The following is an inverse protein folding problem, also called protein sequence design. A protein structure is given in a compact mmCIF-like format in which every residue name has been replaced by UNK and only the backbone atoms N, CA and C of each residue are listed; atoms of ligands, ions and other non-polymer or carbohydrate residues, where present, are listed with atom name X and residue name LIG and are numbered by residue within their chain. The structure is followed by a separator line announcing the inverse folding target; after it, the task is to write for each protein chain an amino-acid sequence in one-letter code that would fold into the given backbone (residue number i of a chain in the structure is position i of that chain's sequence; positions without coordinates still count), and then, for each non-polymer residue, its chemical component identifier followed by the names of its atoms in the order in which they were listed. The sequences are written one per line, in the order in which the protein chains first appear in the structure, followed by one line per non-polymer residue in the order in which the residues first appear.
data_IF_047810007850
#
_entry.id   IF_047810007850
#
_cell.length_a   1.000
_cell.length_b   1.000
_cell.length_c   1.000
_cell.angle_alpha   90.00
_cell.angle_beta   90.00
_cell.angle_gamma   90.00
#
_symmetry.space_group_name_H-M   'P 1'
#
loop_
_entity.id
_entity.type
_entity.pdbx_description
1 polymer ?
2 non-polymer ?
3 non-polymer ?
4 non-polymer ?
5 water ?
#
# COMPACT_ATOMS: atom_id res chain seq x y z
N UNK A 5 -3.30 5.59 13.72
CA UNK A 5 -1.93 5.26 14.23
C UNK A 5 -1.01 6.45 13.99
N UNK A 6 -1.03 7.00 12.78
CA UNK A 6 -0.23 8.17 12.51
C UNK A 6 -1.07 9.40 12.81
N UNK A 7 -0.37 10.49 13.07
CA UNK A 7 -1.01 11.76 13.38
C UNK A 7 -1.33 12.51 12.09
N UNK A 8 -2.41 12.14 11.42
CA UNK A 8 -2.64 12.53 10.02
C UNK A 8 -2.76 14.04 9.87
N UNK A 9 -2.09 14.62 8.89
CA UNK A 9 -2.18 16.07 8.76
C UNK A 9 -0.93 16.77 9.28
N UNK A 10 -0.20 16.14 10.19
CA UNK A 10 1.00 16.75 10.69
C UNK A 10 2.10 16.74 9.63
N UNK A 11 2.20 15.67 8.83
CA UNK A 11 3.24 15.53 7.82
C UNK A 11 2.86 14.36 6.91
N UNK A 12 3.69 14.09 5.91
CA UNK A 12 3.52 12.93 5.06
C UNK A 12 4.29 11.78 5.70
N UNK A 13 3.68 10.58 5.66
CA UNK A 13 4.22 9.36 6.23
C UNK A 13 4.66 8.48 5.06
N UNK A 14 5.70 7.72 5.32
CA UNK A 14 6.33 6.95 4.31
C UNK A 14 6.16 5.46 4.62
N UNK A 15 5.65 4.72 3.65
CA UNK A 15 5.53 3.29 3.77
C UNK A 15 6.59 2.64 2.87
N UNK A 16 7.53 1.90 3.42
CA UNK A 16 8.52 1.18 2.61
C UNK A 16 8.05 -0.19 2.16
N UNK A 17 8.43 -0.60 0.98
CA UNK A 17 7.95 -1.84 0.44
C UNK A 17 8.93 -2.97 0.77
N UNK A 18 8.44 -4.10 1.32
CA UNK A 18 9.25 -5.29 1.57
C UNK A 18 8.53 -6.49 0.95
N UNK A 19 8.91 -6.88 -0.26
CA UNK A 19 8.37 -8.09 -0.93
C UNK A 19 9.27 -9.28 -0.63
N UNK A 20 8.71 -10.42 -0.25
CA UNK A 20 9.54 -11.55 0.14
C UNK A 20 9.13 -12.78 -0.66
N UNK A 21 8.58 -12.56 -1.85
CA UNK A 21 8.48 -13.64 -2.83
C UNK A 21 9.89 -14.12 -3.21
N UNK A 22 9.97 -15.33 -3.76
CA UNK A 22 11.24 -15.91 -4.22
C UNK A 22 11.99 -15.03 -5.23
N UNK A 23 11.30 -14.51 -6.26
CA UNK A 23 11.89 -13.59 -7.28
C UNK A 23 12.45 -12.34 -6.61
N UNK A 24 12.05 -12.03 -5.39
CA UNK A 24 12.56 -10.79 -4.76
C UNK A 24 14.03 -11.00 -4.34
N UNK A 25 14.54 -12.22 -4.29
CA UNK A 25 15.88 -12.49 -3.70
C UNK A 25 16.85 -12.91 -4.83
N UNK A 26 18.15 -12.67 -4.68
CA UNK A 26 19.16 -13.24 -5.62
C UNK A 26 19.01 -14.76 -5.73
N UNK A 27 18.82 -15.40 -4.58
CA UNK A 27 18.72 -16.85 -4.46
C UNK A 27 17.46 -17.17 -3.64
N UNK A 28 16.41 -17.60 -4.35
CA UNK A 28 15.07 -17.80 -3.79
C UNK A 28 14.97 -19.05 -2.91
N UNK A 29 16.01 -19.87 -2.83
CA UNK A 29 16.15 -20.95 -1.85
C UNK A 29 16.84 -20.48 -0.58
N UNK A 30 17.99 -19.83 -0.76
CA UNK A 30 18.88 -19.43 0.34
C UNK A 30 18.11 -19.23 1.66
N UNK A 31 18.52 -20.02 2.66
CA UNK A 31 18.03 -19.98 4.06
C UNK A 31 18.38 -18.62 4.70
N UNK A 32 19.20 -17.80 4.03
CA UNK A 32 19.56 -16.48 4.56
C UNK A 32 18.59 -15.41 4.04
N UNK A 33 17.66 -15.74 3.14
CA UNK A 33 16.67 -14.76 2.70
C UNK A 33 15.97 -14.08 3.87
N UNK A 34 15.68 -14.80 4.94
CA UNK A 34 15.01 -14.17 6.06
C UNK A 34 15.87 -13.01 6.59
N UNK A 35 17.17 -13.22 6.73
CA UNK A 35 18.07 -12.20 7.31
C UNK A 35 18.27 -11.03 6.34
N UNK A 36 18.28 -11.33 5.03
CA UNK A 36 18.38 -10.34 3.96
C UNK A 36 17.14 -9.42 4.02
N UNK A 37 15.94 -10.04 4.10
CA UNK A 37 14.71 -9.28 4.19
C UNK A 37 14.77 -8.35 5.41
N UNK A 38 15.25 -8.84 6.53
CA UNK A 38 15.28 -8.03 7.77
C UNK A 38 16.30 -6.89 7.64
N UNK A 39 17.42 -7.15 6.98
CA UNK A 39 18.42 -6.09 6.75
C UNK A 39 17.79 -4.99 5.87
N UNK A 40 17.07 -5.39 4.83
CA UNK A 40 16.37 -4.44 3.98
C UNK A 40 15.40 -3.59 4.79
N UNK A 41 14.69 -4.19 5.75
CA UNK A 41 13.76 -3.41 6.56
C UNK A 41 14.51 -2.47 7.50
N UNK A 42 15.60 -2.94 8.07
CA UNK A 42 16.42 -2.05 8.94
C UNK A 42 16.91 -0.84 8.14
N UNK A 43 17.34 -1.06 6.90
CA UNK A 43 17.78 0.01 6.00
C UNK A 43 16.64 1.00 5.76
N UNK A 44 15.42 0.51 5.51
CA UNK A 44 14.34 1.45 5.18
C UNK A 44 13.98 2.29 6.40
N UNK A 45 14.07 1.67 7.57
CA UNK A 45 13.75 2.37 8.81
C UNK A 45 14.81 3.46 9.04
N UNK A 46 16.08 3.13 8.79
CA UNK A 46 17.15 4.11 8.95
C UNK A 46 16.98 5.23 7.93
N UNK A 47 16.52 4.93 6.71
CA UNK A 47 16.23 5.97 5.73
C UNK A 47 14.97 6.77 6.06
N UNK A 48 14.20 6.34 7.05
CA UNK A 48 13.09 7.14 7.56
C UNK A 48 11.70 6.56 7.26
N UNK A 49 11.57 5.28 6.94
CA UNK A 49 10.21 4.68 6.79
C UNK A 49 9.43 4.76 8.11
N UNK A 50 8.12 4.99 8.01
CA UNK A 50 7.22 5.08 9.15
C UNK A 50 6.48 3.74 9.37
N UNK A 51 6.39 2.94 8.31
CA UNK A 51 5.70 1.67 8.37
C UNK A 51 6.27 0.84 7.22
N UNK A 52 6.31 -0.49 7.38
CA UNK A 52 6.81 -1.41 6.36
C UNK A 52 5.65 -2.27 5.85
N UNK A 53 5.49 -2.36 4.53
CA UNK A 53 4.44 -3.08 3.89
C UNK A 53 5.05 -4.38 3.38
N UNK A 54 4.67 -5.46 4.05
CA UNK A 54 5.27 -6.74 3.82
C UNK A 54 4.33 -7.58 2.96
N UNK A 55 4.81 -8.18 1.88
CA UNK A 55 3.92 -8.98 1.05
C UNK A 55 4.56 -10.30 0.66
N UNK A 56 3.78 -11.38 0.68
CA UNK A 56 4.31 -12.67 0.32
C UNK A 56 3.76 -13.14 -1.00
N UNK A 57 2.81 -12.40 -1.54
CA UNK A 57 2.34 -12.52 -2.91
C UNK A 57 2.58 -11.18 -3.59
N UNK A 58 3.05 -11.20 -4.83
CA UNK A 58 3.21 -9.96 -5.58
C UNK A 58 1.89 -9.66 -6.32
N UNK A 59 1.38 -8.44 -6.16
CA UNK A 59 0.23 -7.95 -6.96
C UNK A 59 0.69 -7.14 -8.19
N UNK A 60 1.98 -7.06 -8.40
CA UNK A 60 2.56 -6.57 -9.63
C UNK A 60 2.05 -7.41 -10.81
N UNK A 61 1.67 -6.78 -11.92
CA UNK A 61 0.98 -7.48 -13.03
C UNK A 61 1.68 -8.74 -13.60
N UNK A 62 0.92 -9.80 -13.86
CA UNK A 62 1.49 -11.10 -14.25
C UNK A 62 2.56 -11.61 -13.29
N UNK A 63 2.33 -11.49 -11.99
CA UNK A 63 2.91 -12.41 -11.04
C UNK A 63 1.82 -13.41 -10.64
N UNK A 64 2.24 -14.58 -10.21
CA UNK A 64 1.31 -15.67 -9.99
C UNK A 64 0.61 -15.52 -8.62
N UNK A 65 -0.51 -16.20 -8.52
CA UNK A 65 -1.28 -16.32 -7.29
C UNK A 65 -0.50 -17.28 -6.37
N UNK A 66 -0.50 -16.97 -5.08
CA UNK A 66 0.08 -17.79 -4.02
C UNK A 66 -1.08 -18.27 -3.13
N UNK A 67 -1.11 -19.56 -2.77
CA UNK A 67 -2.12 -20.03 -1.80
C UNK A 67 -1.70 -19.49 -0.43
N UNK A 68 -2.66 -19.41 0.46
CA UNK A 68 -2.42 -18.68 1.70
C UNK A 68 -1.46 -19.41 2.64
N UNK A 69 -1.36 -20.74 2.57
CA UNK A 69 -0.39 -21.45 3.37
C UNK A 69 1.03 -21.00 2.95
N UNK A 70 1.26 -20.99 1.64
CA UNK A 70 2.56 -20.57 1.12
C UNK A 70 2.81 -19.11 1.50
N UNK A 71 1.79 -18.27 1.35
CA UNK A 71 1.96 -16.85 1.63
C UNK A 71 2.40 -16.67 3.10
N UNK A 72 1.79 -17.44 4.00
CA UNK A 72 2.09 -17.34 5.47
C UNK A 72 3.49 -17.84 5.83
N UNK A 73 3.91 -18.88 5.11
CA UNK A 73 5.26 -19.45 5.29
C UNK A 73 6.30 -18.37 4.95
N UNK A 74 6.00 -17.54 3.95
CA UNK A 74 6.92 -16.46 3.57
C UNK A 74 6.85 -15.33 4.59
N UNK A 75 5.66 -14.93 5.03
CA UNK A 75 5.61 -13.69 5.83
C UNK A 75 5.76 -13.95 7.33
N UNK A 76 5.36 -15.11 7.88
CA UNK A 76 5.31 -15.29 9.37
C UNK A 76 6.70 -15.11 10.00
N UNK A 77 7.71 -15.79 9.47
CA UNK A 77 9.04 -15.60 10.05
C UNK A 77 9.57 -14.16 9.94
N UNK A 78 9.19 -13.44 8.89
CA UNK A 78 9.64 -12.06 8.76
C UNK A 78 8.94 -11.18 9.78
N UNK A 79 7.64 -11.38 9.97
CA UNK A 79 6.90 -10.60 10.98
C UNK A 79 7.50 -10.85 12.37
N UNK A 80 7.82 -12.10 12.67
CA UNK A 80 8.36 -12.38 14.01
C UNK A 80 9.67 -11.62 14.21
N UNK A 81 10.60 -11.69 13.25
CA UNK A 81 11.87 -10.98 13.42
C UNK A 81 11.68 -9.47 13.42
N UNK A 82 10.80 -8.95 12.56
CA UNK A 82 10.57 -7.51 12.57
C UNK A 82 10.13 -7.05 13.96
N UNK A 83 9.18 -7.78 14.53
CA UNK A 83 8.55 -7.43 15.79
C UNK A 83 9.56 -7.46 16.94
N UNK A 84 10.52 -8.39 16.91
CA UNK A 84 11.51 -8.40 17.98
C UNK A 84 12.71 -7.50 17.64
N UNK A 85 13.15 -7.34 16.39
CA UNK A 85 14.42 -6.68 16.10
C UNK A 85 14.23 -5.19 15.73
N UNK A 86 13.00 -4.71 15.59
CA UNK A 86 12.74 -3.45 14.93
C UNK A 86 11.47 -2.87 15.54
N UNK A 87 11.57 -1.64 15.99
CA UNK A 87 10.46 -0.98 16.58
C UNK A 87 9.76 -0.21 15.46
N UNK A 88 9.01 -0.87 14.59
CA UNK A 88 8.34 -0.20 13.49
C UNK A 88 6.97 -0.83 13.19
N UNK A 89 5.98 -0.01 12.88
CA UNK A 89 4.73 -0.61 12.51
C UNK A 89 4.88 -1.41 11.20
N UNK A 90 4.03 -2.41 11.07
CA UNK A 90 4.02 -3.31 9.91
C UNK A 90 2.62 -3.30 9.30
N UNK A 91 2.60 -3.41 7.98
CA UNK A 91 1.39 -3.50 7.23
C UNK A 91 1.44 -4.83 6.49
N UNK A 92 0.36 -5.58 6.39
CA UNK A 92 0.46 -6.84 5.67
C UNK A 92 -0.29 -6.66 4.35
N UNK A 93 0.45 -6.81 3.27
CA UNK A 93 -0.09 -6.60 1.97
C UNK A 93 -0.74 -7.93 1.57
N UNK A 94 -1.99 -8.12 1.89
CA UNK A 94 -2.67 -9.35 1.48
C UNK A 94 -4.15 -9.03 1.24
N UNK A 95 -4.79 -9.72 0.30
CA UNK A 95 -6.22 -9.65 0.19
C UNK A 95 -6.88 -10.90 0.78
N UNK A 96 -6.10 -11.77 1.43
CA UNK A 96 -6.68 -13.00 2.00
C UNK A 96 -6.86 -12.84 3.51
N UNK A 97 -8.09 -13.11 3.96
CA UNK A 97 -8.50 -12.92 5.34
C UNK A 97 -7.71 -13.82 6.29
N UNK A 98 -7.39 -15.03 5.87
CA UNK A 98 -6.64 -15.97 6.76
C UNK A 98 -5.19 -15.54 6.93
N UNK A 99 -4.61 -14.99 5.86
CA UNK A 99 -3.27 -14.43 5.96
C UNK A 99 -3.30 -13.24 6.93
N UNK A 100 -4.25 -12.35 6.69
CA UNK A 100 -4.39 -11.16 7.54
C UNK A 100 -4.53 -11.52 9.01
N UNK A 101 -5.40 -12.49 9.25
CA UNK A 101 -5.66 -12.96 10.61
C UNK A 101 -4.37 -13.38 11.32
N UNK A 102 -3.59 -14.28 10.69
CA UNK A 102 -2.33 -14.73 11.33
C UNK A 102 -1.40 -13.54 11.57
N UNK A 103 -1.31 -12.67 10.56
CA UNK A 103 -0.41 -11.50 10.68
C UNK A 103 -0.85 -10.65 11.85
N UNK A 104 -2.17 -10.48 11.97
CA UNK A 104 -2.68 -9.58 13.01
C UNK A 104 -2.50 -10.22 14.39
N UNK A 105 -2.65 -11.55 14.50
CA UNK A 105 -2.33 -12.19 15.77
C UNK A 105 -0.88 -11.94 16.16
N UNK A 106 0.04 -11.89 15.21
CA UNK A 106 1.46 -11.61 15.53
C UNK A 106 1.76 -10.12 15.73
N UNK A 107 0.79 -9.21 15.66
CA UNK A 107 1.06 -7.81 16.04
C UNK A 107 1.29 -6.87 14.85
N UNK A 108 1.10 -7.31 13.63
CA UNK A 108 0.94 -6.39 12.51
C UNK A 108 -0.14 -5.36 12.82
N UNK A 109 0.05 -4.12 12.36
CA UNK A 109 -0.84 -2.99 12.66
C UNK A 109 -1.92 -2.77 11.60
N UNK A 110 -1.66 -3.01 10.33
CA UNK A 110 -2.58 -2.58 9.27
C UNK A 110 -2.68 -3.69 8.23
N UNK A 111 -3.85 -3.90 7.67
CA UNK A 111 -4.00 -4.77 6.54
C UNK A 111 -4.09 -3.84 5.32
N UNK A 112 -3.22 -4.09 4.37
CA UNK A 112 -3.23 -3.42 3.13
C UNK A 112 -3.91 -4.33 2.09
N UNK A 113 -5.18 -4.08 1.82
CA UNK A 113 -5.95 -4.98 0.93
C UNK A 113 -6.10 -4.37 -0.46
N UNK A 114 -5.42 -4.94 -1.45
CA UNK A 114 -5.46 -4.42 -2.82
C UNK A 114 -6.75 -4.83 -3.54
N UNK A 115 -7.68 -5.47 -2.87
CA UNK A 115 -9.04 -5.65 -3.42
C UNK A 115 -10.09 -4.94 -2.56
N UNK A 116 -9.67 -4.18 -1.56
CA UNK A 116 -10.59 -3.28 -0.90
C UNK A 116 -11.78 -4.00 -0.29
N UNK A 117 -11.47 -5.14 0.32
CA UNK A 117 -12.32 -6.00 1.09
C UNK A 117 -13.20 -6.82 0.15
N UNK A 118 -12.99 -6.81 -1.16
CA UNK A 118 -13.96 -7.49 -2.04
C UNK A 118 -13.52 -8.91 -2.41
N UNK A 119 -12.29 -9.34 -2.18
CA UNK A 119 -11.91 -10.63 -2.70
C UNK A 119 -12.17 -11.70 -1.64
N UNK A 120 -12.17 -11.35 -0.37
CA UNK A 120 -12.40 -12.33 0.64
C UNK A 120 -13.53 -11.83 1.54
N UNK A 121 -14.65 -12.54 1.53
CA UNK A 121 -15.82 -12.12 2.30
C UNK A 121 -15.48 -12.07 3.80
N UNK A 122 -14.42 -12.75 4.28
CA UNK A 122 -14.12 -12.69 5.72
C UNK A 122 -13.22 -11.51 6.12
N UNK A 123 -12.74 -10.74 5.13
CA UNK A 123 -11.65 -9.79 5.42
C UNK A 123 -12.16 -8.71 6.36
N UNK A 124 -13.35 -8.16 6.09
CA UNK A 124 -13.89 -7.11 6.92
C UNK A 124 -14.01 -7.57 8.37
N UNK A 125 -14.49 -8.80 8.62
CA UNK A 125 -14.71 -9.18 10.05
C UNK A 125 -13.38 -9.49 10.73
N UNK A 126 -12.40 -9.95 9.96
CA UNK A 126 -11.04 -10.09 10.54
C UNK A 126 -10.52 -8.72 10.97
N UNK A 127 -10.73 -7.69 10.15
CA UNK A 127 -10.18 -6.37 10.51
C UNK A 127 -10.85 -5.85 11.78
N UNK A 128 -12.18 -6.03 11.81
CA UNK A 128 -13.00 -5.62 12.97
C UNK A 128 -12.58 -6.36 14.23
N UNK A 129 -12.46 -7.67 14.06
CA UNK A 129 -12.09 -8.58 15.15
C UNK A 129 -10.79 -8.14 15.83
N UNK A 130 -9.77 -7.69 15.09
CA UNK A 130 -8.50 -7.36 15.73
C UNK A 130 -8.41 -5.85 15.93
N UNK A 131 -9.44 -5.10 15.58
CA UNK A 131 -9.36 -3.66 15.67
C UNK A 131 -8.19 -3.16 14.83
N UNK A 132 -8.04 -3.71 13.64
CA UNK A 132 -6.87 -3.34 12.84
C UNK A 132 -7.15 -2.05 12.05
N UNK A 133 -6.08 -1.45 11.57
CA UNK A 133 -6.17 -0.43 10.54
C UNK A 133 -6.26 -1.18 9.21
N UNK A 134 -6.93 -0.56 8.25
CA UNK A 134 -7.01 -1.12 6.93
C UNK A 134 -6.83 -0.02 5.87
N UNK A 135 -6.10 -0.39 4.84
CA UNK A 135 -6.08 0.35 3.63
C UNK A 135 -7.00 -0.35 2.63
N UNK A 136 -8.00 0.41 2.21
CA UNK A 136 -8.96 -0.04 1.23
C UNK A 136 -8.57 0.56 -0.12
N UNK A 137 -8.10 -0.29 -1.01
CA UNK A 137 -7.62 0.15 -2.26
C UNK A 137 -8.66 -0.18 -3.35
N UNK A 138 -8.85 0.75 -4.27
CA UNK A 138 -9.73 0.57 -5.42
C UNK A 138 -9.08 -0.41 -6.40
N UNK A 139 -9.84 -1.34 -6.95
CA UNK A 139 -9.27 -2.29 -7.93
C UNK A 139 -10.43 -2.87 -8.74
N UNK A 140 -10.20 -3.31 -9.96
CA UNK A 140 -11.19 -4.01 -10.73
C UNK A 140 -10.46 -4.76 -11.83
N UNK A 141 -11.15 -5.70 -12.47
CA UNK A 141 -10.51 -6.30 -13.64
C UNK A 141 -10.90 -5.53 -14.90
N UNK A 142 -9.91 -5.38 -15.79
CA UNK A 142 -10.05 -4.58 -16.97
C UNK A 142 -10.21 -3.10 -16.65
N UNK A 143 -10.42 -2.36 -17.74
CA UNK A 143 -10.30 -0.91 -17.72
C UNK A 143 -11.59 -0.24 -18.19
N UNK A 144 -12.76 -0.86 -18.00
CA UNK A 144 -13.99 -0.24 -18.46
C UNK A 144 -14.69 0.45 -17.29
N UNK A 145 -15.16 1.66 -17.55
CA UNK A 145 -15.87 2.45 -16.55
C UNK A 145 -17.08 3.09 -17.25
N UNK A 146 -18.30 2.81 -16.82
CA UNK A 146 -19.49 3.37 -17.44
C UNK A 146 -19.75 4.78 -16.90
N UNK A 147 -19.39 5.05 -15.65
CA UNK A 147 -19.42 6.38 -15.08
C UNK A 147 -18.03 7.02 -15.15
N UNK A 148 -18.01 8.33 -14.86
CA UNK A 148 -16.82 9.06 -14.54
C UNK A 148 -15.92 8.19 -13.62
N UNK A 149 -14.67 8.01 -14.01
CA UNK A 149 -13.75 7.18 -13.25
C UNK A 149 -13.66 7.62 -11.79
N UNK A 150 -13.66 8.91 -11.48
CA UNK A 150 -13.53 9.28 -10.06
C UNK A 150 -14.84 9.01 -9.30
N UNK A 151 -15.97 9.12 -10.00
CA UNK A 151 -17.27 8.76 -9.38
C UNK A 151 -17.26 7.25 -9.09
N UNK A 152 -16.78 6.40 -10.01
CA UNK A 152 -16.77 4.95 -9.77
C UNK A 152 -15.91 4.64 -8.54
N UNK A 153 -14.74 5.28 -8.45
CA UNK A 153 -13.81 5.00 -7.40
C UNK A 153 -14.48 5.37 -6.07
N UNK A 154 -15.13 6.51 -6.06
CA UNK A 154 -15.76 6.94 -4.81
C UNK A 154 -16.93 6.02 -4.42
N UNK A 155 -17.69 5.56 -5.42
CA UNK A 155 -18.81 4.64 -5.17
C UNK A 155 -18.27 3.34 -4.53
N UNK A 156 -17.16 2.85 -5.11
CA UNK A 156 -16.51 1.65 -4.66
C UNK A 156 -16.06 1.83 -3.21
N UNK A 157 -15.47 2.98 -2.89
CA UNK A 157 -15.06 3.19 -1.51
C UNK A 157 -16.26 3.19 -0.56
N UNK A 158 -17.38 3.73 -1.00
CA UNK A 158 -18.55 3.84 -0.15
C UNK A 158 -19.05 2.45 0.22
N UNK A 159 -19.11 1.57 -0.77
CA UNK A 159 -19.53 0.22 -0.52
C UNK A 159 -18.56 -0.52 0.41
N UNK A 160 -17.26 -0.44 0.15
CA UNK A 160 -16.24 -1.09 0.98
C UNK A 160 -16.28 -0.51 2.39
N UNK A 161 -16.53 0.77 2.53
CA UNK A 161 -16.54 1.38 3.87
C UNK A 161 -17.76 0.84 4.63
N UNK A 162 -18.88 0.66 3.94
CA UNK A 162 -20.08 0.12 4.59
C UNK A 162 -19.87 -1.34 5.01
N UNK A 163 -19.23 -2.15 4.15
CA UNK A 163 -18.82 -3.50 4.54
C UNK A 163 -17.97 -3.44 5.82
N UNK A 164 -16.98 -2.57 5.82
CA UNK A 164 -16.15 -2.48 7.01
C UNK A 164 -17.02 -2.13 8.22
N UNK A 165 -17.89 -1.17 8.06
CA UNK A 165 -18.65 -0.74 9.24
C UNK A 165 -19.66 -1.80 9.73
N UNK A 166 -20.23 -2.57 8.82
CA UNK A 166 -21.17 -3.60 9.20
C UNK A 166 -20.48 -4.64 10.08
N UNK A 167 -19.13 -4.70 10.02
CA UNK A 167 -18.39 -5.65 10.82
C UNK A 167 -17.71 -4.93 11.98
N UNK A 168 -18.18 -3.73 12.28
CA UNK A 168 -17.69 -3.01 13.49
C UNK A 168 -16.29 -2.39 13.36
N UNK A 169 -15.79 -2.20 12.13
CA UNK A 169 -14.54 -1.46 11.94
C UNK A 169 -14.78 0.02 12.26
N UNK A 170 -13.98 0.63 13.10
CA UNK A 170 -14.15 2.08 13.33
C UNK A 170 -13.69 2.91 12.11
N UNK A 171 -14.37 4.01 11.89
CA UNK A 171 -14.09 4.93 10.78
C UNK A 171 -12.65 5.42 10.84
N UNK A 172 -12.11 5.63 12.04
CA UNK A 172 -10.79 6.18 12.18
C UNK A 172 -9.74 5.15 11.76
N UNK A 173 -10.12 3.91 11.44
CA UNK A 173 -9.11 2.91 11.15
C UNK A 173 -8.90 2.81 9.64
N UNK A 174 -9.72 3.52 8.88
CA UNK A 174 -9.71 3.35 7.43
C UNK A 174 -8.84 4.42 6.74
N UNK A 175 -8.11 3.92 5.76
CA UNK A 175 -7.29 4.66 4.82
C UNK A 175 -7.76 4.25 3.42
N UNK A 176 -7.90 5.19 2.49
CA UNK A 176 -8.29 4.87 1.11
C UNK A 176 -7.13 5.11 0.13
N UNK A 177 -7.13 4.34 -0.95
CA UNK A 177 -6.10 4.38 -1.92
C UNK A 177 -6.74 4.14 -3.29
N UNK A 178 -6.44 5.00 -4.28
CA UNK A 178 -7.14 4.94 -5.56
C UNK A 178 -6.65 3.84 -6.49
N UNK A 179 -5.54 3.21 -6.13
CA UNK A 179 -5.15 1.99 -6.85
C UNK A 179 -4.58 2.31 -8.22
N UNK A 180 -3.54 3.13 -8.23
CA UNK A 180 -2.86 3.43 -9.50
C UNK A 180 -2.32 2.13 -10.08
N UNK A 181 -2.59 1.88 -11.35
CA UNK A 181 -2.04 0.71 -11.98
C UNK A 181 -2.98 -0.50 -11.90
N UNK A 182 -4.14 -0.36 -11.27
CA UNK A 182 -5.03 -1.50 -11.08
C UNK A 182 -6.37 -1.20 -11.74
N UNK A 183 -6.72 -1.96 -12.78
CA UNK A 183 -8.00 -1.72 -13.42
C UNK A 183 -8.08 -0.40 -14.17
N UNK A 184 -6.92 0.06 -14.65
CA UNK A 184 -6.78 1.39 -15.19
C UNK A 184 -5.65 1.37 -16.21
N UNK A 185 -5.90 1.93 -17.39
CA UNK A 185 -4.84 2.15 -18.37
C UNK A 185 -4.14 3.49 -18.12
N UNK A 186 -3.21 3.79 -19.01
CA UNK A 186 -2.31 4.93 -18.89
C UNK A 186 -3.12 6.22 -18.66
N UNK A 187 -4.07 6.44 -19.54
CA UNK A 187 -4.82 7.68 -19.52
C UNK A 187 -5.65 7.78 -18.24
N UNK A 188 -6.16 6.65 -17.78
CA UNK A 188 -7.02 6.65 -16.62
C UNK A 188 -6.14 6.90 -15.39
N UNK A 189 -4.95 6.30 -15.39
CA UNK A 189 -4.02 6.50 -14.28
C UNK A 189 -3.64 7.98 -14.16
N UNK A 190 -3.33 8.57 -15.32
CA UNK A 190 -3.01 10.03 -15.43
C UNK A 190 -4.17 10.87 -14.89
N UNK A 191 -5.36 10.48 -15.32
CA UNK A 191 -6.53 11.23 -14.94
C UNK A 191 -6.76 11.19 -13.43
N UNK A 192 -6.62 9.99 -12.87
CA UNK A 192 -6.79 9.81 -11.42
C UNK A 192 -5.75 10.64 -10.64
N UNK A 193 -4.49 10.63 -11.07
CA UNK A 193 -3.44 11.43 -10.46
C UNK A 193 -3.79 12.92 -10.54
N UNK A 194 -4.26 13.36 -11.71
CA UNK A 194 -4.64 14.76 -11.94
C UNK A 194 -5.79 15.14 -10.99
N UNK A 195 -6.75 14.24 -10.77
CA UNK A 195 -7.99 14.59 -10.04
C UNK A 195 -7.96 14.08 -8.58
N UNK A 196 -6.81 13.63 -8.12
CA UNK A 196 -6.69 12.89 -6.88
C UNK A 196 -7.31 13.69 -5.74
N UNK A 197 -7.26 15.02 -5.80
CA UNK A 197 -7.74 15.84 -4.67
C UNK A 197 -9.26 15.65 -4.48
N UNK A 198 -10.00 15.20 -5.50
CA UNK A 198 -11.47 14.98 -5.36
C UNK A 198 -11.73 13.92 -4.27
N UNK A 199 -10.76 13.04 -3.97
CA UNK A 199 -10.95 11.99 -2.95
C UNK A 199 -10.97 12.58 -1.55
N UNK A 200 -10.47 13.80 -1.39
CA UNK A 200 -10.46 14.42 -0.05
C UNK A 200 -11.89 14.62 0.48
N UNK A 201 -12.89 14.72 -0.39
CA UNK A 201 -14.29 14.95 0.03
C UNK A 201 -14.78 13.78 0.90
N UNK A 202 -14.24 12.57 0.77
CA UNK A 202 -14.79 11.45 1.54
C UNK A 202 -14.35 11.60 3.00
N UNK A 203 -13.33 12.37 3.34
CA UNK A 203 -13.02 12.63 4.75
C UNK A 203 -11.99 11.66 5.33
N UNK A 204 -11.38 10.77 4.53
CA UNK A 204 -10.49 9.70 5.03
C UNK A 204 -9.04 9.98 4.62
N UNK A 205 -8.06 9.51 5.41
CA UNK A 205 -6.65 9.56 5.03
C UNK A 205 -6.44 8.83 3.69
N UNK A 206 -5.47 9.28 2.90
CA UNK A 206 -5.26 8.71 1.55
C UNK A 206 -3.84 8.17 1.46
N UNK A 207 -3.72 7.01 0.82
CA UNK A 207 -2.47 6.37 0.56
C UNK A 207 -2.30 6.25 -0.96
N UNK A 208 -1.09 6.53 -1.41
CA UNK A 208 -0.81 6.50 -2.86
C UNK A 208 0.39 5.59 -3.14
N UNK A 209 0.27 4.79 -4.18
CA UNK A 209 1.41 4.03 -4.64
C UNK A 209 1.59 4.08 -6.14
N UNK A 210 2.73 4.59 -6.58
CA UNK A 210 3.08 4.74 -8.02
C UNK A 210 4.48 4.20 -8.30
N UNK A 211 5.25 4.00 -7.24
CA UNK A 211 6.67 3.74 -7.33
C UNK A 211 6.96 2.67 -8.39
N UNK A 212 7.71 3.08 -9.39
CA UNK A 212 8.27 2.25 -10.46
C UNK A 212 7.20 1.71 -11.41
N UNK A 213 5.96 2.14 -11.31
CA UNK A 213 4.91 1.52 -12.10
C UNK A 213 5.01 1.93 -13.58
N UNK A 214 4.31 1.17 -14.40
CA UNK A 214 4.33 1.30 -15.85
C UNK A 214 3.70 2.64 -16.27
N UNK A 215 2.85 3.23 -15.44
CA UNK A 215 2.33 4.56 -15.77
C UNK A 215 3.47 5.60 -15.84
N UNK A 216 4.47 5.45 -14.98
CA UNK A 216 5.63 6.29 -15.03
C UNK A 216 6.53 5.87 -16.20
N UNK A 217 6.68 4.57 -16.39
CA UNK A 217 7.53 4.03 -17.46
C UNK A 217 7.08 4.45 -18.85
N UNK A 218 5.80 4.73 -19.01
CA UNK A 218 5.33 5.13 -20.30
C UNK A 218 5.79 6.57 -20.58
N UNK A 219 6.01 7.40 -19.56
CA UNK A 219 6.49 8.77 -19.76
C UNK A 219 8.02 8.76 -19.77
N UNK A 220 8.60 7.90 -18.94
CA UNK A 220 10.02 7.80 -18.77
C UNK A 220 10.46 6.37 -19.10
N UNK A 221 10.69 6.04 -20.40
CA UNK A 221 10.90 4.64 -20.80
C UNK A 221 12.30 4.15 -20.43
N UNK A 222 12.56 4.06 -19.13
CA UNK A 222 13.78 3.46 -18.63
C UNK A 222 13.34 2.32 -17.71
N UNK A 223 14.32 1.53 -17.28
CA UNK A 223 14.05 0.38 -16.41
C UNK A 223 13.46 0.88 -15.09
N UNK A 224 12.67 0.03 -14.41
CA UNK A 224 11.85 0.42 -13.29
C UNK A 224 12.61 1.22 -12.23
N UNK A 225 13.80 0.80 -11.84
CA UNK A 225 14.52 1.45 -10.72
C UNK A 225 14.91 2.88 -11.13
N UNK A 226 15.11 3.10 -12.43
CA UNK A 226 15.52 4.41 -12.96
C UNK A 226 14.30 5.33 -13.16
N UNK A 227 13.10 4.96 -12.67
CA UNK A 227 11.95 5.85 -12.76
C UNK A 227 11.81 6.71 -11.50
N UNK A 228 12.83 6.76 -10.65
CA UNK A 228 12.69 7.43 -9.34
C UNK A 228 12.20 8.89 -9.49
N UNK A 229 12.64 9.66 -10.49
CA UNK A 229 12.26 11.07 -10.45
C UNK A 229 10.78 11.20 -10.84
N UNK A 230 10.26 10.29 -11.65
CA UNK A 230 8.80 10.25 -11.88
C UNK A 230 8.02 9.96 -10.61
N UNK A 231 8.52 9.02 -9.82
CA UNK A 231 7.83 8.64 -8.62
C UNK A 231 7.86 9.83 -7.64
N UNK A 232 9.02 10.46 -7.56
CA UNK A 232 9.12 11.67 -6.72
C UNK A 232 8.11 12.73 -7.19
N UNK A 233 7.90 12.85 -8.49
CA UNK A 233 6.93 13.82 -8.95
C UNK A 233 5.54 13.46 -8.42
N UNK A 234 5.17 12.18 -8.48
CA UNK A 234 3.82 11.79 -8.04
C UNK A 234 3.70 11.89 -6.51
N UNK A 235 4.76 11.58 -5.80
CA UNK A 235 4.74 11.80 -4.34
C UNK A 235 4.40 13.26 -4.05
N UNK A 236 5.06 14.17 -4.75
CA UNK A 236 4.97 15.62 -4.45
C UNK A 236 3.57 16.15 -4.77
N UNK A 237 3.08 15.80 -5.96
CA UNK A 237 1.76 16.19 -6.39
C UNK A 237 0.70 15.56 -5.50
N UNK A 238 0.93 14.29 -5.13
CA UNK A 238 0.00 13.60 -4.27
C UNK A 238 -0.15 14.33 -2.96
N UNK A 239 0.96 14.69 -2.34
CA UNK A 239 0.86 15.35 -1.04
C UNK A 239 0.08 16.65 -1.21
N UNK A 240 0.33 17.39 -2.29
CA UNK A 240 -0.38 18.64 -2.49
C UNK A 240 -1.88 18.36 -2.60
N UNK A 241 -2.24 17.23 -3.22
CA UNK A 241 -3.62 16.83 -3.41
C UNK A 241 -4.25 16.16 -2.16
N UNK A 242 -3.53 16.00 -1.06
CA UNK A 242 -4.14 15.51 0.17
C UNK A 242 -3.59 14.15 0.61
N UNK A 243 -2.63 13.58 -0.14
CA UNK A 243 -2.10 12.27 0.22
C UNK A 243 -1.40 12.35 1.58
N UNK A 244 -1.62 11.31 2.40
CA UNK A 244 -1.07 11.23 3.75
C UNK A 244 0.08 10.23 3.81
N UNK A 245 0.02 9.19 2.99
CA UNK A 245 0.99 8.15 3.07
C UNK A 245 1.36 7.78 1.64
N UNK A 246 2.66 7.65 1.35
CA UNK A 246 3.11 7.17 0.06
C UNK A 246 3.82 5.84 0.25
N UNK A 247 3.50 4.89 -0.62
CA UNK A 247 4.11 3.57 -0.58
C UNK A 247 5.21 3.55 -1.65
N UNK A 248 6.46 3.41 -1.25
CA UNK A 248 7.62 3.63 -2.12
C UNK A 248 8.69 2.56 -1.92
N UNK A 249 9.43 2.26 -3.00
CA UNK A 249 10.68 1.50 -2.89
C UNK A 249 11.85 2.31 -2.34
N UNK A 250 11.92 3.61 -2.61
CA UNK A 250 13.11 4.38 -2.30
C UNK A 250 12.72 5.35 -1.19
N UNK A 251 13.01 4.94 0.00
CA UNK A 251 12.41 5.64 1.11
C UNK A 251 13.04 7.04 1.31
N UNK A 252 14.36 7.12 1.28
CA UNK A 252 15.07 8.35 1.66
C UNK A 252 14.70 9.50 0.70
N UNK A 253 14.79 9.19 -0.59
CA UNK A 253 14.57 10.16 -1.63
C UNK A 253 13.13 10.65 -1.56
N UNK A 254 12.16 9.76 -1.45
CA UNK A 254 10.78 10.22 -1.34
C UNK A 254 10.57 10.98 -0.03
N UNK A 255 11.14 10.55 1.08
CA UNK A 255 10.96 11.33 2.33
C UNK A 255 11.49 12.77 2.17
N UNK A 256 12.67 12.92 1.54
CA UNK A 256 13.26 14.27 1.40
C UNK A 256 12.32 15.16 0.58
N UNK A 257 11.78 14.67 -0.54
CA UNK A 257 10.82 15.42 -1.35
C UNK A 257 9.54 15.73 -0.57
N UNK A 258 9.08 14.76 0.22
CA UNK A 258 7.88 14.92 1.00
C UNK A 258 8.09 16.01 2.05
N UNK A 259 9.25 16.08 2.66
CA UNK A 259 9.50 17.15 3.67
C UNK A 259 9.47 18.53 3.02
N UNK A 260 9.96 18.62 1.78
CA UNK A 260 10.00 19.89 1.09
C UNK A 260 8.56 20.28 0.77
N UNK A 261 7.77 19.32 0.31
CA UNK A 261 6.39 19.60 0.00
C UNK A 261 5.60 19.91 1.28
N UNK A 262 5.86 19.16 2.35
CA UNK A 262 5.15 19.41 3.61
C UNK A 262 5.42 20.85 4.05
N UNK A 263 6.66 21.33 3.91
CA UNK A 263 7.02 22.69 4.40
C UNK A 263 6.26 23.75 3.60
N UNK A 264 5.91 23.48 2.35
CA UNK A 264 5.18 24.45 1.53
C UNK A 264 3.67 24.40 1.80
N UNK A 265 3.04 23.24 1.97
CA UNK A 265 1.57 23.19 2.06
C UNK A 265 1.01 22.86 3.44
N UNK A 266 1.76 22.29 4.35
CA UNK A 266 1.16 21.85 5.61
C UNK A 266 1.44 22.97 6.62
N UNK A 267 0.50 23.18 7.54
CA UNK A 267 0.40 24.45 8.25
C UNK A 267 1.33 24.38 9.48
#
# INVERSE_FOLDING_TARGET
GGGHMFDYGKRTYIMGILNVTPDSFSDGGDFNNLDIAIQHAKDMVDQGADIIDLGGESTRPGHSYVDSDEELRRVIPVIKKLKQELDIPISIDTYKADVAEEALKLGVTMVNDVWGLRKDKNMASVIGKYDAEVCIMHNQDGTNYDKDIMESIKDFFKVSIEMAMSCGVKKEKIVLDPGVGFGKDFEQNIEVLRRLNELKDLGYPILLGTSRKSVIGKVLPVEPKKRLEGTIATTVLGIRDGVDIVRVHDVYENLMAARMTDAIYRK
#
